data_IF_177202849404
#
_entry.id   IF_177202849404
#
_cell.length_a   1.000
_cell.length_b   1.000
_cell.length_c   1.000
_cell.angle_alpha   90.00
_cell.angle_beta   90.00
_cell.angle_gamma   90.00
#
_symmetry.space_group_name_H-M   'P 1'
#
loop_
_entity.id
_entity.type
_entity.pdbx_description
1 polymer ?
#
# COMPACT_ATOMS: atom_id res chain seq x y z
N UNK A 1 -12.63 -7.75 -14.25
CA UNK A 1 -11.73 -7.04 -14.93
C UNK A 1 -10.26 -7.34 -15.07
N UNK A 2 -9.37 -7.28 -16.31
CA UNK A 2 -8.09 -6.77 -15.99
C UNK A 2 -7.27 -6.01 -15.50
N UNK A 3 -6.33 -6.56 -14.98
CA UNK A 3 -5.29 -4.95 -14.34
C UNK A 3 -4.95 -3.95 -15.05
N UNK A 4 -5.26 -4.23 -16.00
CA UNK A 4 -4.87 -2.68 -17.37
C UNK A 4 -6.26 -2.32 -17.27
N UNK A 5 -7.08 -2.90 -17.05
CA UNK A 5 -8.54 -2.44 -17.38
C UNK A 5 -9.10 -1.40 -15.79
N UNK A 6 -8.83 -1.77 -14.75
CA UNK A 6 -8.74 -1.31 -13.30
C UNK A 6 -8.07 0.10 -13.32
N UNK A 7 -6.51 -0.39 -13.64
CA UNK A 7 -5.88 1.03 -13.75
C UNK A 7 -6.42 2.28 -14.41
N UNK A 8 -6.69 2.26 -15.94
CA UNK A 8 -7.56 3.02 -16.51
C UNK A 8 -8.66 3.62 -15.76
N UNK A 9 -9.51 2.87 -15.19
CA UNK A 9 -10.66 3.23 -14.51
C UNK A 9 -10.25 4.31 -13.30
N UNK A 10 -8.72 3.67 -12.53
CA UNK A 10 -8.74 4.44 -11.29
C UNK A 10 -7.86 5.92 -11.81
N UNK A 11 -7.40 6.03 -13.52
CA UNK A 11 -6.68 6.97 -13.91
C UNK A 11 -8.00 7.88 -13.69
N UNK A 12 -8.70 7.47 -14.98
CA UNK A 12 -9.64 7.90 -15.41
C UNK A 12 -10.68 8.74 -14.26
N UNK A 13 -11.46 8.28 -13.31
CA UNK A 13 -12.56 8.45 -12.46
C UNK A 13 -11.37 9.81 -11.70
N UNK A 14 -9.97 9.62 -11.02
CA UNK A 14 -8.91 10.61 -9.91
C UNK A 14 -8.95 12.23 -10.83
N UNK A 15 -8.67 11.64 -12.16
CA UNK A 15 -8.59 12.71 -13.31
C UNK A 15 -10.16 13.42 -13.11
N UNK A 16 -11.28 12.67 -13.64
CA UNK A 16 -12.70 13.79 -13.53
C UNK A 16 -12.70 14.31 -12.26
N UNK A 17 -12.46 13.51 -10.75
CA UNK A 17 -12.38 14.21 -9.42
C UNK A 17 -12.13 15.58 -9.17
N UNK A 18 -10.72 15.28 -9.56
CA UNK A 18 -9.50 16.15 -9.23
C UNK A 18 -9.56 17.76 -10.22
N UNK A 19 -10.56 17.47 -11.39
CA UNK A 19 -11.40 18.67 -12.50
C UNK A 19 -12.49 19.38 -11.73
N UNK A 20 -13.18 19.02 -10.55
CA UNK A 20 -14.26 19.02 -9.84
C UNK A 20 -13.74 20.62 -9.05
N UNK A 21 -14.25 22.43 -9.25
CA UNK A 21 -14.04 23.11 -8.88
C UNK A 21 -13.79 23.25 -7.09
N UNK A 22 -13.49 23.08 -6.71
CA UNK A 22 -13.98 22.80 -5.23
C UNK A 22 -13.40 21.73 -3.90
N UNK A 23 -12.94 20.67 -5.23
CA UNK A 23 -12.79 19.72 -4.13
C UNK A 23 -11.00 19.69 -4.34
N UNK A 24 -10.75 19.32 -2.52
CA UNK A 24 -9.76 19.74 -2.49
C UNK A 24 -8.47 18.56 -2.46
N UNK A 25 -8.90 17.53 -2.28
CA UNK A 25 -8.31 16.06 -2.98
C UNK A 25 -9.15 15.07 -2.66
N UNK A 26 -8.34 14.08 -3.74
CA UNK A 26 -9.46 12.65 -3.96
C UNK A 26 -8.31 11.18 -4.31
N UNK A 27 -8.68 10.44 -3.86
CA UNK A 27 -7.79 8.65 -3.90
C UNK A 27 -8.67 7.71 -4.03
N UNK A 28 -8.42 6.71 -4.57
CA UNK A 28 -9.23 5.35 -4.60
C UNK A 28 -8.01 4.59 -3.46
N UNK A 29 -8.67 3.78 -2.94
CA UNK A 29 -8.24 2.64 -2.41
C UNK A 29 -9.50 1.79 -2.36
N UNK A 30 -9.28 0.09 -2.19
CA UNK A 30 -9.76 -1.22 -2.28
C UNK A 30 -10.50 -1.30 -1.55
N UNK A 31 -10.30 -0.48 -0.17
CA UNK A 31 -11.28 -1.36 1.01
C UNK A 31 -11.25 0.12 1.70
N UNK A 32 -12.22 0.34 2.58
CA UNK A 32 -12.33 1.34 3.62
C UNK A 32 -11.19 1.74 4.89
N UNK A 33 -9.99 2.59 5.09
CA UNK A 33 -9.39 2.81 6.24
C UNK A 33 -9.81 1.98 7.45
N UNK A 34 -9.13 1.09 7.95
CA UNK A 34 -9.30 0.88 9.54
C UNK A 34 -10.98 -0.30 9.47
N UNK A 35 -11.48 -0.24 8.47
CA UNK A 35 -12.73 -1.37 8.14
C UNK A 35 -12.76 -2.38 7.62
N UNK A 36 -11.42 -2.40 6.50
CA UNK A 36 -11.16 -3.09 5.78
C UNK A 36 -10.64 -4.83 5.61
N UNK A 37 -11.05 -5.90 4.87
CA UNK A 37 -10.67 -7.25 5.03
C UNK A 37 -9.72 -7.87 4.74
N UNK A 38 -9.02 -6.79 3.42
CA UNK A 38 -8.12 -7.53 2.92
C UNK A 38 -6.46 -7.56 3.97
N UNK A 39 -5.93 -9.15 3.78
CA UNK A 39 -5.30 -9.82 4.27
C UNK A 39 -4.25 -10.10 3.65
N UNK A 40 -2.41 -10.03 4.17
CA UNK A 40 -1.80 -10.53 2.94
C UNK A 40 -0.78 -11.35 4.11
N UNK A 41 -0.37 -12.44 3.50
CA UNK A 41 0.85 -13.36 4.10
C UNK A 41 2.30 -12.88 3.43
N UNK A 42 2.87 -12.45 5.08
CA UNK A 42 4.47 -12.09 4.55
C UNK A 42 5.58 -12.58 5.44
N UNK A 43 6.35 -12.18 5.03
CA UNK A 43 7.38 -12.47 5.40
C UNK A 43 9.28 -11.71 4.73
N UNK A 44 9.45 -11.46 5.83
CA UNK A 44 11.27 -10.76 5.86
C UNK A 44 11.92 -11.73 4.69
N UNK A 45 12.37 -10.51 4.08
CA UNK A 45 13.41 -11.34 2.57
C UNK A 45 14.89 -11.43 3.18
N UNK A 46 14.89 -10.67 4.44
CA UNK A 46 16.51 -11.00 5.26
C UNK A 46 16.76 -11.60 6.16
N UNK A 47 15.90 -13.24 6.08
CA UNK A 47 15.69 -14.27 6.65
C UNK A 47 15.60 -15.24 5.82
N UNK A 48 15.54 -16.47 5.77
CA UNK A 48 15.25 -17.64 5.78
C UNK A 48 13.40 -17.57 5.18
N UNK A 49 13.05 -17.73 4.23
CA UNK A 49 11.66 -17.09 3.83
C UNK A 49 10.58 -18.65 4.00
N UNK A 50 10.05 -18.52 4.90
CA UNK A 50 8.94 -20.04 5.02
C UNK A 50 7.93 -19.85 3.62
N UNK A 51 7.56 -21.62 3.83
CA UNK A 51 6.33 -21.37 2.62
C UNK A 51 5.21 -20.54 3.08
N UNK A 52 4.28 -20.49 2.14
CA UNK A 52 3.67 -19.62 1.99
C UNK A 52 2.62 -19.87 3.31
N UNK A 53 2.02 -20.86 3.33
CA UNK A 53 1.15 -21.19 4.45
C UNK A 53 1.65 -21.00 5.62
N UNK A 54 2.56 -21.27 5.94
CA UNK A 54 3.10 -20.65 7.61
C UNK A 54 3.71 -19.04 7.82
N UNK A 55 3.24 -18.25 6.57
CA UNK A 55 3.91 -17.11 6.74
C UNK A 55 2.74 -16.15 7.79
N UNK A 56 3.39 -14.89 8.13
CA UNK A 56 2.18 -14.09 9.16
C UNK A 56 1.18 -13.62 8.57
N UNK A 57 -0.03 -13.51 9.08
CA UNK A 57 -0.77 -12.61 8.16
C UNK A 57 -1.08 -11.03 9.12
N UNK A 58 -0.97 -9.78 8.17
CA UNK A 58 -1.30 -8.64 8.29
C UNK A 58 -2.95 -8.17 7.84
N UNK A 59 -3.31 -7.09 7.90
CA UNK A 59 -4.26 -6.49 7.02
C UNK A 59 -3.23 -5.63 6.25
N UNK A 60 -4.11 -5.22 4.96
CA UNK A 60 -3.03 -4.72 4.36
C UNK A 60 -4.14 -4.35 3.14
N UNK A 61 -3.92 -2.41 2.47
CA UNK A 61 -4.73 -2.22 1.90
C UNK A 61 -4.18 -1.50 0.43
N UNK A 62 -4.88 -1.93 -1.24
CA UNK A 62 -4.30 -1.58 -2.11
C UNK A 62 -4.81 0.27 -2.08
N UNK A 63 -3.84 1.27 -2.41
CA UNK A 63 -3.93 2.62 -2.30
C UNK A 63 -3.75 3.18 -3.25
N UNK A 64 -4.40 4.42 -3.68
CA UNK A 64 -3.37 5.08 -4.98
C UNK A 64 -2.42 6.42 -4.50
N UNK A 65 -1.63 6.57 -4.79
CA UNK A 65 -1.17 8.15 -4.41
C UNK A 65 -2.07 9.24 -3.94
N UNK A 66 -2.08 9.76 -2.91
CA UNK A 66 -2.51 11.04 -2.39
C UNK A 66 -3.44 10.65 -1.11
N UNK A 67 -3.59 9.12 -1.11
CA UNK A 67 -4.40 8.67 0.02
C UNK A 67 -3.79 9.08 1.73
N UNK A 68 -2.55 9.40 1.61
CA UNK A 68 -2.28 10.08 3.36
C UNK A 68 -3.17 11.52 3.47
N UNK A 69 -2.62 12.38 2.17
CA UNK A 69 -2.94 13.78 2.28
C UNK A 69 -4.54 13.80 2.31
N UNK A 70 -5.20 12.78 1.69
CA UNK A 70 -6.66 13.00 1.56
C UNK A 70 -7.43 12.53 2.79
N UNK A 71 -6.97 11.47 3.56
CA UNK A 71 -7.38 11.18 4.68
C UNK A 71 -6.37 12.16 6.11
N UNK A 72 -5.79 13.23 5.68
CA UNK A 72 -4.94 13.32 6.75
C UNK A 72 -4.13 12.64 7.79
N UNK A 73 -3.68 11.85 7.23
CA UNK A 73 -2.57 10.76 8.18
C UNK A 73 -1.07 11.19 7.66
N UNK A 74 -0.59 11.37 8.63
CA UNK A 74 0.66 11.69 8.18
C UNK A 74 1.84 10.63 8.47
N UNK A 75 2.68 11.34 7.10
CA UNK A 75 3.95 9.80 6.43
C UNK A 75 5.10 10.29 7.65
N UNK A 76 5.26 8.96 8.69
CA UNK A 76 6.37 9.16 9.34
C UNK A 76 7.77 9.27 9.02
N UNK A 77 8.05 8.20 8.19
CA UNK A 77 9.28 8.20 7.35
C UNK A 77 8.90 7.84 5.94
N UNK A 78 10.27 7.69 5.34
CA UNK A 78 10.50 7.15 3.53
C UNK A 78 9.82 8.41 3.17
N UNK A 79 8.70 7.69 2.01
CA UNK A 79 7.81 8.42 0.81
C UNK A 79 6.50 8.00 0.59
N UNK A 80 5.51 8.57 0.26
CA UNK A 80 4.54 7.68 -0.08
C UNK A 80 4.59 7.32 -1.47
N UNK A 81 3.57 6.18 -2.04
CA UNK A 81 3.52 6.12 -3.76
C UNK A 81 3.33 7.11 -4.39
N UNK A 82 4.31 7.15 -5.67
CA UNK A 82 3.80 8.18 -6.86
C UNK A 82 3.59 7.50 -8.32
N UNK A 83 3.66 8.18 -9.17
CA UNK A 83 2.86 7.27 -10.68
C UNK A 83 4.30 6.65 -11.30
N UNK A 84 5.29 6.26 -10.51
CA UNK A 84 6.11 5.51 -11.15
C UNK A 84 5.81 3.85 -10.24
N UNK A 85 5.18 4.03 -8.99
CA UNK A 85 5.41 2.48 -8.53
C UNK A 85 3.96 1.77 -9.03
N UNK A 86 3.87 1.42 -10.22
CA UNK A 86 3.31 0.35 -11.30
C UNK A 86 3.98 -0.85 -10.83
N UNK A 87 2.67 -1.66 -11.64
CA UNK A 87 3.08 -3.07 -11.43
C UNK A 87 4.06 -3.57 -12.35
N UNK A 88 4.59 -2.99 -13.41
CA UNK A 88 5.63 -3.13 -14.34
C UNK A 88 7.39 -2.74 -13.10
N UNK A 89 6.80 -1.70 -12.44
CA UNK A 89 7.79 -1.00 -12.18
C UNK A 89 8.39 -1.53 -10.47
N UNK A 90 9.14 -0.73 -9.91
CA UNK A 90 9.80 -1.02 -8.01
C UNK A 90 8.60 -1.28 -7.47
N UNK A 91 8.94 -2.42 -6.86
CA UNK A 91 7.86 -3.50 -5.56
C UNK A 91 7.81 -2.24 -4.78
N UNK A 92 7.12 -1.50 -4.52
CA UNK A 92 7.30 -0.76 -2.93
C UNK A 92 6.00 -1.20 -1.75
N UNK A 93 6.23 -0.98 -0.02
CA UNK A 93 5.17 -1.08 0.36
C UNK A 93 4.93 -0.38 1.42
N UNK A 94 3.97 -0.03 1.95
CA UNK A 94 4.03 0.90 3.18
C UNK A 94 3.72 0.24 4.11
N UNK A 95 4.12 -0.10 5.48
CA UNK A 95 3.79 -0.62 6.44
C UNK A 95 3.47 0.77 7.63
N UNK A 96 2.52 0.13 8.37
CA UNK A 96 2.05 1.08 9.74
C UNK A 96 3.05 0.78 10.82
N UNK A 97 3.14 1.91 12.06
CA UNK A 97 4.26 2.09 13.04
C UNK A 97 4.24 0.47 13.77
N UNK A 98 2.60 0.47 13.73
CA UNK A 98 3.13 -0.55 14.66
C UNK A 98 3.15 -2.12 14.10
N UNK A 99 3.27 -2.43 12.82
CA UNK A 99 3.39 -3.30 11.88
C UNK A 99 5.54 -3.29 11.74
N UNK A 100 5.72 -1.97 11.76
CA UNK A 100 7.68 -1.60 11.50
C UNK A 100 7.86 -2.19 12.78
N UNK A 101 7.13 -2.07 13.79
CA UNK A 101 7.88 -2.44 15.62
C UNK A 101 7.87 -4.02 15.16
N UNK A 102 6.78 -4.74 14.83
CA UNK A 102 6.35 -6.01 14.78
C UNK A 102 7.39 -6.58 13.82
N UNK A 103 7.36 -6.28 12.78
CA UNK A 103 7.74 -6.96 11.62
C UNK A 103 9.96 -6.69 11.86
N UNK A 104 10.23 -5.61 12.33
CA UNK A 104 11.07 -5.03 12.35
C UNK A 104 11.76 -4.20 13.74
N UNK A 105 11.66 -5.12 14.85
CA UNK A 105 11.85 -5.05 16.03
C UNK A 105 13.63 -4.01 16.71
N UNK A 106 13.27 -2.52 16.84
CA UNK A 106 14.54 -2.15 16.49
C UNK A 106 15.17 -1.74 15.91
N UNK A 107 14.64 -1.88 14.27
CA UNK A 107 15.67 -1.66 13.44
C UNK A 107 14.74 -0.48 12.21
N UNK A 108 15.49 -0.20 11.52
CA UNK A 108 14.95 0.73 10.46
C UNK A 108 14.59 -0.37 9.05
N UNK A 109 12.90 0.25 9.22
CA UNK A 109 12.81 -0.72 7.69
C UNK A 109 12.98 -0.05 6.42
N UNK A 110 13.05 0.98 6.22
CA UNK A 110 13.62 1.78 4.98
C UNK A 110 14.59 1.08 3.97
N UNK A 111 14.14 0.49 2.91
CA UNK A 111 14.73 -0.61 2.03
C UNK A 111 15.25 -1.64 2.41
N UNK A 112 14.30 -1.97 3.45
CA UNK A 112 14.27 -3.56 3.56
C UNK A 112 13.16 -4.30 2.46
N UNK A 113 13.46 -5.57 2.43
CA UNK A 113 12.21 -6.47 1.56
C UNK A 113 11.03 -7.27 2.53
N UNK A 114 9.66 -7.07 1.97
CA UNK A 114 8.92 -8.05 2.70
C UNK A 114 8.45 -8.65 1.50
N UNK A 115 8.15 -10.44 1.93
CA UNK A 115 8.21 -10.87 0.84
C UNK A 115 6.18 -10.76 1.17
N UNK A 116 5.37 -10.78 -0.12
CA UNK A 116 3.88 -10.81 -0.27
C UNK A 116 3.13 -11.43 -0.69
N UNK A 117 2.30 -12.38 0.00
CA UNK A 117 1.25 -12.81 -0.80
C UNK A 117 -0.14 -12.79 -0.33
N UNK A 118 -1.35 -13.21 -1.44
CA UNK A 118 -2.65 -12.61 -0.94
C UNK A 118 -2.76 -13.85 -0.18
N UNK A 119 -3.67 -13.39 1.13
CA UNK A 119 -4.15 -14.26 2.10
C UNK A 119 -5.26 -15.10 1.26
#
# INVERSE_FOLDING_TARGET
>A
PDLPSRQRFVEQTLNKLRSVPGLESATISGDIPLVGFSRYLYARGDRDVPPVEKRAIAPGHEITPGYFKTWGVPLLAGREFNEHDTADGQKVCLISQAGAKQVFPGENPIGKTLFLANA
#
